data_IF_391952667815
#
_entry.id   IF_391952667815
#
_cell.length_a   1.000
_cell.length_b   1.000
_cell.length_c   1.000
_cell.angle_alpha   90.00
_cell.angle_beta   90.00
_cell.angle_gamma   90.00
#
_symmetry.space_group_name_H-M   'P 1'
#
loop_
_entity.id
_entity.type
_entity.pdbx_description
1 polymer ?
#
# COMPACT_ATOMS: atom_id res chain seq x y z
N UNK A 1 31.33 1.87 -18.12
CA UNK A 1 30.75 1.09 -19.40
C UNK A 1 30.00 3.22 -19.73
N UNK A 2 31.11 3.97 -20.51
CA UNK A 2 30.83 5.08 -21.06
C UNK A 2 29.84 5.21 -22.35
N UNK A 3 29.27 5.33 -22.11
CA UNK A 3 27.82 5.90 -23.19
C UNK A 3 27.09 6.91 -23.05
N UNK A 4 26.10 7.52 -24.28
CA UNK A 4 25.59 8.59 -23.41
C UNK A 4 24.36 7.83 -23.12
N UNK A 5 23.67 8.63 -21.61
CA UNK A 5 22.83 8.47 -20.85
C UNK A 5 21.60 9.14 -21.46
N UNK A 6 20.66 8.44 -22.10
CA UNK A 6 19.08 9.27 -22.44
C UNK A 6 18.08 8.81 -21.82
N UNK A 7 16.97 9.22 -21.65
CA UNK A 7 15.94 9.76 -20.50
C UNK A 7 14.76 9.83 -21.94
N UNK A 8 13.88 8.66 -22.14
CA UNK A 8 12.86 9.22 -23.17
C UNK A 8 11.51 8.97 -23.03
N UNK A 9 10.21 9.10 -23.15
CA UNK A 9 8.54 8.91 -23.13
C UNK A 9 8.78 7.56 -23.88
N UNK A 10 7.68 6.44 -23.66
CA UNK A 10 7.48 5.65 -23.47
C UNK A 10 6.66 5.56 -25.28
N UNK A 11 6.57 4.95 -26.27
CA UNK A 11 5.66 5.25 -27.20
C UNK A 11 5.17 3.98 -27.97
N UNK A 12 6.28 3.15 -28.38
CA UNK A 12 5.61 1.75 -28.11
C UNK A 12 5.52 0.42 -27.43
N UNK A 13 4.32 -0.55 -27.96
CA UNK A 13 4.27 -1.92 -27.04
C UNK A 13 5.67 -2.69 -26.57
N UNK A 14 5.76 -2.70 -26.99
CA UNK A 14 7.50 -3.15 -26.78
C UNK A 14 8.30 -1.98 -25.76
N UNK A 15 8.21 -1.18 -25.93
CA UNK A 15 8.92 -0.52 -24.62
C UNK A 15 8.23 -0.48 -23.21
N UNK A 16 6.35 -0.49 -23.80
CA UNK A 16 5.47 -0.94 -22.55
C UNK A 16 6.27 -2.00 -21.98
N UNK A 17 6.20 -2.98 -22.38
CA UNK A 17 6.43 -4.74 -21.94
C UNK A 17 7.74 -4.19 -21.05
N UNK A 18 9.22 -3.34 -21.63
CA UNK A 18 10.16 -3.24 -21.21
C UNK A 18 10.23 -2.75 -19.90
N UNK A 19 9.48 -1.44 -19.53
CA UNK A 19 8.77 -0.59 -18.85
C UNK A 19 8.77 -1.56 -17.37
N UNK A 20 7.37 -2.23 -17.64
CA UNK A 20 7.04 -3.09 -16.64
C UNK A 20 8.00 -4.37 -16.08
N UNK A 21 8.49 -4.71 -17.07
CA UNK A 21 9.71 -6.17 -16.72
C UNK A 21 11.09 -5.43 -16.46
N UNK A 22 11.34 -3.85 -16.28
CA UNK A 22 12.61 -4.01 -15.91
C UNK A 22 12.71 -4.27 -14.04
N UNK A 23 11.94 -4.00 -13.56
CA UNK A 23 11.76 -4.37 -11.85
C UNK A 23 12.91 -5.94 -11.72
N UNK A 24 12.80 -6.52 -12.85
CA UNK A 24 12.60 -8.63 -12.75
C UNK A 24 14.27 -8.29 -12.90
N UNK A 25 14.85 -7.20 -13.55
CA UNK A 25 16.51 -6.91 -13.65
C UNK A 25 17.11 -6.43 -12.63
N UNK A 26 16.32 -5.62 -11.71
CA UNK A 26 16.58 -4.56 -10.75
C UNK A 26 16.66 -5.74 -9.60
N UNK A 27 15.89 -6.83 -9.10
CA UNK A 27 15.44 -7.31 -8.15
C UNK A 27 16.27 -8.97 -8.56
N UNK A 28 16.85 -9.09 -9.61
CA UNK A 28 17.45 -10.06 -9.48
C UNK A 28 18.43 -10.98 -8.96
N UNK A 29 18.34 -12.09 -7.97
CA UNK A 29 18.44 -12.70 -7.33
C UNK A 29 18.37 -12.24 -5.38
N UNK A 30 17.42 -10.98 -5.43
CA UNK A 30 16.68 -10.62 -4.64
C UNK A 30 15.40 -11.96 -3.85
N UNK A 31 15.51 -12.39 -3.18
CA UNK A 31 14.91 -14.01 -2.39
C UNK A 31 13.36 -13.11 -1.85
N UNK A 32 13.79 -11.66 -1.47
CA UNK A 32 12.68 -10.68 -0.79
C UNK A 32 11.60 -10.18 -1.79
N UNK A 33 12.30 -9.72 -2.95
CA UNK A 33 11.20 -9.24 -3.45
C UNK A 33 10.23 -9.96 -4.23
N UNK A 34 8.82 -9.64 -3.82
CA UNK A 34 7.94 -10.24 -4.52
C UNK A 34 7.58 -9.49 -5.91
N UNK A 35 7.29 -10.35 -7.14
CA UNK A 35 7.25 -9.70 -8.11
C UNK A 35 5.94 -9.53 -8.27
N UNK A 36 5.17 -8.01 -9.16
CA UNK A 36 4.18 -7.72 -9.16
C UNK A 36 3.50 -8.39 -10.01
N UNK A 37 1.56 -9.16 -10.18
CA UNK A 37 1.47 -9.41 -11.08
C UNK A 37 1.08 -8.48 -12.90
N UNK A 38 1.85 -8.95 -13.55
CA UNK A 38 2.07 -8.15 -14.85
C UNK A 38 1.07 -7.81 -15.44
N UNK A 39 -0.42 -8.25 -15.61
CA UNK A 39 -1.48 -8.41 -15.91
C UNK A 39 -2.10 -6.89 -15.26
N UNK A 40 -2.00 -6.49 -14.06
CA UNK A 40 -2.57 -5.51 -13.33
C UNK A 40 -1.64 -4.48 -13.60
N UNK A 41 0.06 -5.04 -13.56
CA UNK A 41 0.33 -3.36 -13.70
C UNK A 41 0.18 -3.00 -14.96
N UNK A 42 -0.01 -4.13 -16.26
CA UNK A 42 -0.23 -3.12 -17.78
C UNK A 42 -1.84 -2.69 -17.54
N UNK A 43 -2.68 -3.02 -16.71
CA UNK A 43 -3.87 -2.49 -16.49
C UNK A 43 -3.61 -0.72 -16.06
N UNK A 44 -3.18 -1.02 -14.93
CA UNK A 44 -2.94 0.14 -13.98
C UNK A 44 -2.21 1.14 -14.73
N UNK A 45 -1.01 1.20 -15.87
CA UNK A 45 -0.51 2.28 -16.79
C UNK A 45 -1.14 1.96 -17.89
N UNK A 46 -2.35 1.81 -17.95
CA UNK A 46 -3.18 1.91 -19.49
C UNK A 46 -3.99 3.30 -19.32
N UNK A 47 -3.71 4.17 -20.14
CA UNK A 47 -4.89 5.62 -20.02
C UNK A 47 -6.47 5.13 -20.01
N UNK A 48 -6.71 3.87 -21.10
CA UNK A 48 -7.94 3.25 -21.27
C UNK A 48 -8.50 2.73 -19.83
N UNK A 49 -7.81 1.82 -19.14
CA UNK A 49 -8.19 1.09 -18.16
C UNK A 49 -8.28 1.66 -16.60
N UNK A 50 -6.86 2.24 -16.46
CA UNK A 50 -5.75 2.17 -15.38
C UNK A 50 -7.29 3.04 -14.78
N UNK A 51 -7.45 3.30 -13.26
CA UNK A 51 -8.32 3.82 -12.25
C UNK A 51 -7.63 5.08 -12.37
N UNK A 52 -6.43 5.39 -12.21
CA UNK A 52 -5.62 6.68 -12.36
C UNK A 52 -6.20 7.92 -13.30
N UNK A 53 -6.10 7.10 -14.46
CA UNK A 53 -6.75 8.12 -15.64
C UNK A 53 -7.71 8.49 -15.46
N UNK A 54 -8.50 8.30 -14.76
CA UNK A 54 -10.36 9.21 -15.03
C UNK A 54 -9.99 10.49 -13.99
N UNK A 55 -8.31 10.57 -12.97
CA UNK A 55 -8.61 11.99 -12.50
C UNK A 55 -7.50 12.36 -12.40
N UNK A 56 -6.26 11.88 -13.45
CA UNK A 56 -4.82 12.21 -13.51
C UNK A 56 -4.49 12.05 -15.07
N UNK A 57 -3.51 12.17 -15.34
CA UNK A 57 -2.34 12.17 -16.40
C UNK A 57 -1.25 11.75 -16.11
N UNK A 58 -0.79 10.82 -16.54
CA UNK A 58 0.97 10.16 -16.45
C UNK A 58 1.58 10.27 -17.47
N UNK A 59 3.18 10.33 -17.53
CA UNK A 59 3.74 9.62 -18.32
C UNK A 59 4.70 8.67 -18.19
N UNK A 60 4.99 7.83 -18.48
CA UNK A 60 6.27 6.80 -18.77
C UNK A 60 7.36 7.05 -19.40
N UNK A 61 8.79 6.93 -18.69
CA UNK A 61 9.98 6.98 -18.94
C UNK A 61 11.05 5.68 -19.02
N UNK A 62 11.84 5.83 -19.85
CA UNK A 62 13.31 4.98 -19.67
C UNK A 62 14.14 5.21 -19.89
N UNK A 63 14.88 5.54 -18.80
CA UNK A 63 16.81 5.29 -18.69
C UNK A 63 17.25 4.72 -19.68
N UNK A 64 18.05 4.63 -21.04
CA UNK A 64 18.99 4.02 -21.78
C UNK A 64 20.35 4.54 -21.59
N UNK A 65 21.28 3.55 -21.20
CA UNK A 65 23.13 3.85 -21.54
C UNK A 65 23.69 2.72 -22.61
N UNK A 66 24.21 3.41 -23.86
CA UNK A 66 24.68 3.04 -24.36
C UNK A 66 23.39 1.66 -25.58
N UNK A 67 21.94 2.07 -25.58
CA UNK A 67 21.05 1.33 -26.62
C UNK A 67 20.73 0.31 -24.67
N UNK A 68 21.26 -0.33 -23.66
CA UNK A 68 20.61 -0.76 -22.93
C UNK A 68 19.82 -0.29 -21.55
N UNK A 69 18.78 -0.87 -21.33
CA UNK A 69 17.63 -0.17 -20.90
C UNK A 69 18.36 -0.30 -19.23
N UNK A 70 18.35 1.10 -18.40
CA UNK A 70 19.32 0.86 -17.19
C UNK A 70 18.00 1.62 -16.04
N UNK A 71 16.79 2.12 -16.75
CA UNK A 71 16.54 2.68 -15.33
C UNK A 71 14.58 3.27 -16.13
N UNK A 72 13.94 3.22 -14.93
CA UNK A 72 12.20 3.37 -15.21
C UNK A 72 12.23 4.43 -14.71
N UNK A 73 10.73 5.14 -14.23
CA UNK A 73 9.97 6.28 -13.80
C UNK A 73 8.85 6.89 -14.64
N UNK A 74 7.65 7.08 -14.13
CA UNK A 74 6.58 7.65 -14.00
C UNK A 74 6.97 9.34 -13.66
N UNK A 75 6.15 10.05 -14.05
CA UNK A 75 5.72 11.33 -13.64
C UNK A 75 4.11 11.25 -13.69
N UNK A 76 3.56 12.12 -12.81
CA UNK A 76 2.13 11.89 -12.81
C UNK A 76 1.63 13.40 -12.30
N UNK A 77 -0.19 13.39 -12.78
CA UNK A 77 -0.93 14.62 -12.00
C UNK A 77 -2.28 14.04 -11.87
N UNK A 78 -2.13 13.66 -10.17
CA UNK A 78 -3.74 13.91 -10.10
C UNK A 78 -4.47 15.21 -10.02
N UNK A 79 -4.89 15.32 -11.02
CA UNK A 79 -5.43 16.77 -11.06
C UNK A 79 -6.67 17.21 -9.85
N UNK A 80 -7.58 15.95 -9.91
CA UNK A 80 -8.81 16.17 -9.13
C UNK A 80 -8.09 16.67 -7.35
N UNK A 81 -7.09 15.64 -7.34
CA UNK A 81 -6.64 16.42 -6.08
C UNK A 81 -5.72 17.54 -6.01
N UNK A 82 -4.87 17.72 -6.69
CA UNK A 82 -4.14 18.95 -6.83
C UNK A 82 -5.65 20.17 -6.68
N UNK A 83 -6.83 20.21 -7.72
CA UNK A 83 -7.60 21.03 -7.24
C UNK A 83 -8.55 21.32 -5.99
N UNK A 84 -8.52 20.31 -5.51
CA UNK A 84 -9.30 19.69 -4.05
C UNK A 84 -8.24 20.23 -3.23
N UNK A 85 -6.88 20.35 -2.76
CA UNK A 85 -5.91 20.58 -2.34
C UNK A 85 -5.56 22.21 -2.78
N UNK A 86 -6.03 22.68 -3.54
CA UNK A 86 -5.16 23.82 -4.18
C UNK A 86 -3.60 23.94 -3.99
N UNK A 87 -3.10 22.41 -4.70
CA UNK A 87 -1.84 22.06 -4.68
C UNK A 87 -1.52 22.28 -6.37
N UNK A 88 0.17 22.19 -6.46
CA UNK A 88 0.41 21.91 -7.35
C UNK A 88 1.28 20.72 -7.53
N UNK A 89 1.48 19.53 -7.46
CA UNK A 89 1.92 17.91 -7.08
C UNK A 89 2.35 17.42 -8.15
N UNK A 90 3.79 17.36 -8.51
CA UNK A 90 3.74 16.09 -9.58
C UNK A 90 4.24 14.97 -8.63
N UNK A 91 3.26 13.64 -8.61
CA UNK A 91 3.86 12.38 -8.24
C UNK A 91 4.55 11.79 -8.83
N UNK A 92 5.79 11.27 -8.45
CA UNK A 92 6.14 10.44 -9.66
C UNK A 92 6.55 8.75 -8.52
N UNK A 93 6.71 7.55 -9.54
CA UNK A 93 6.66 6.28 -9.55
C UNK A 93 7.38 5.86 -10.54
N UNK A 94 7.23 4.40 -10.06
CA UNK A 94 7.74 2.99 -11.06
C UNK A 94 9.23 3.36 -10.94
N UNK A 95 9.53 4.01 -10.01
CA UNK A 95 11.54 4.37 -9.77
C UNK A 95 11.99 2.74 -9.75
N UNK A 96 12.93 3.16 -10.80
CA UNK A 96 13.81 1.67 -10.81
C UNK A 96 15.06 2.22 -11.58
N UNK A 97 16.03 1.73 -11.15
CA UNK A 97 17.58 2.53 -11.36
C UNK A 97 18.82 1.25 -11.01
N UNK A 98 19.54 1.14 -11.68
CA UNK A 98 20.94 0.46 -11.73
C UNK A 98 21.77 1.51 -10.94
N UNK A 99 22.13 2.53 -11.18
CA UNK A 99 22.78 3.51 -10.40
C UNK A 99 22.38 4.69 -10.30
N UNK A 100 22.96 5.68 -9.11
CA UNK A 100 22.82 6.65 -8.81
C UNK A 100 22.86 7.75 -10.17
N UNK A 101 23.98 7.76 -11.26
CA UNK A 101 23.72 8.83 -12.49
C UNK A 101 22.38 8.41 -13.30
N UNK A 102 22.06 7.30 -13.41
CA UNK A 102 20.58 6.68 -13.77
C UNK A 102 19.54 7.85 -12.95
N UNK A 103 19.33 7.63 -11.64
CA UNK A 103 18.11 8.27 -10.74
C UNK A 103 18.40 9.45 -10.49
N UNK A 104 19.31 10.37 -10.84
CA UNK A 104 19.68 11.43 -11.39
C UNK A 104 18.91 12.00 -12.70
N UNK A 105 19.41 11.24 -13.81
CA UNK A 105 18.70 11.83 -14.89
C UNK A 105 17.21 11.87 -15.01
N UNK A 106 16.55 10.62 -14.34
CA UNK A 106 15.10 10.39 -14.34
C UNK A 106 14.69 11.25 -13.90
N UNK A 107 14.99 12.10 -12.46
CA UNK A 107 14.78 12.47 -11.77
C UNK A 107 14.53 14.09 -12.14
N UNK A 108 15.77 14.61 -12.77
CA UNK A 108 15.50 15.21 -13.70
C UNK A 108 14.42 15.34 -14.31
N UNK A 109 14.70 14.71 -15.53
CA UNK A 109 13.54 14.29 -16.61
C UNK A 109 11.78 14.60 -15.79
N UNK A 110 11.60 14.23 -14.76
CA UNK A 110 10.19 14.13 -14.30
C UNK A 110 10.14 15.83 -13.63
N UNK A 111 11.31 16.48 -13.09
CA UNK A 111 11.71 17.80 -12.84
C UNK A 111 11.25 18.20 -13.98
N UNK A 112 11.68 18.27 -15.17
CA UNK A 112 11.10 18.98 -16.80
C UNK A 112 10.06 19.06 -16.51
N UNK A 113 9.31 17.61 -16.64
CA UNK A 113 8.06 17.41 -17.09
C UNK A 113 7.23 17.87 -16.34
N UNK A 114 7.15 17.90 -14.87
CA UNK A 114 6.29 18.66 -14.12
C UNK A 114 6.53 19.87 -13.95
N UNK A 115 7.79 20.59 -14.53
CA UNK A 115 7.75 22.55 -14.06
C UNK A 115 6.90 22.52 -15.81
N UNK A 116 7.44 21.81 -17.08
CA UNK A 116 6.19 21.74 -18.14
C UNK A 116 4.17 22.11 -18.16
N UNK A 117 4.65 20.89 -16.85
CA UNK A 117 2.93 20.96 -16.53
C UNK A 117 2.67 22.37 -15.46
N UNK A 118 3.17 22.67 -15.29
CA UNK A 118 3.27 24.27 -14.11
C UNK A 118 3.19 23.76 -12.79
N UNK A 119 3.66 22.79 -12.57
CA UNK A 119 3.42 21.81 -11.09
C UNK A 119 4.66 22.03 -10.50
N UNK A 120 5.07 22.57 -9.02
CA UNK A 120 5.88 23.03 -8.18
C UNK A 120 6.41 22.26 -7.11
N UNK A 121 6.42 20.96 -7.38
CA UNK A 121 6.66 20.02 -6.25
C UNK A 121 6.62 19.03 -6.81
N UNK A 122 7.91 17.74 -6.43
CA UNK A 122 7.19 16.33 -6.48
C UNK A 122 7.27 15.57 -5.09
N UNK A 123 6.52 14.43 -5.40
CA UNK A 123 6.36 13.84 -4.36
C UNK A 123 6.55 12.28 -4.91
N UNK A 124 6.79 11.40 -4.04
CA UNK A 124 6.96 10.27 -4.31
C UNK A 124 8.29 9.16 -3.54
N UNK A 125 8.38 7.68 -4.02
CA UNK A 125 7.40 7.41 -5.05
C UNK A 125 6.11 6.78 -4.83
N UNK A 126 5.41 6.89 -5.70
CA UNK A 126 4.12 5.90 -5.94
C UNK A 126 3.63 5.75 -7.23
N UNK A 127 3.00 4.56 -7.06
CA UNK A 127 2.69 3.74 -8.27
C UNK A 127 1.56 4.19 -8.72
N UNK A 128 1.17 5.71 -9.34
CA UNK A 128 -0.22 5.69 -9.76
C UNK A 128 -1.23 5.53 -9.34
N UNK A 129 -0.89 4.94 -7.08
CA UNK A 129 -1.50 4.91 -6.25
C UNK A 129 -0.92 5.41 -5.05
N UNK A 130 -1.28 6.22 -3.80
CA UNK A 130 -0.74 6.09 -2.84
C UNK A 130 -0.66 5.20 -1.95
N UNK A 131 -1.75 3.99 -2.20
CA UNK A 131 -1.62 2.70 -1.39
C UNK A 131 -0.87 1.58 -2.19
N UNK A 132 -0.44 1.52 -3.15
CA UNK A 132 0.49 0.78 -3.48
C UNK A 132 1.98 1.00 -3.53
N UNK A 133 2.72 -0.05 -2.90
CA UNK A 133 3.62 0.08 -2.82
C UNK A 133 4.74 1.64 -2.38
N UNK A 134 3.69 1.82 -1.53
CA UNK A 134 4.53 3.31 -0.76
C UNK A 134 5.47 3.55 -0.53
N UNK A 135 5.94 4.58 -0.88
CA UNK A 135 7.59 5.59 -0.50
C UNK A 135 8.85 4.09 -0.95
N UNK A 136 9.43 4.31 -0.41
CA UNK A 136 11.26 3.73 0.13
C UNK A 136 11.23 3.21 1.81
N UNK A 137 11.02 1.78 1.11
CA UNK A 137 11.67 1.17 2.03
C UNK A 137 13.23 1.41 3.18
N UNK A 138 13.10 1.94 4.21
CA UNK A 138 14.18 2.20 4.77
C UNK A 138 14.86 2.02 6.09
N UNK A 139 13.81 0.85 6.83
CA UNK A 139 14.32 -0.54 8.06
C UNK A 139 13.34 -1.40 7.36
N UNK A 140 13.56 -2.87 7.93
CA UNK A 140 13.56 -3.65 7.81
C UNK A 140 13.17 -4.75 6.17
N UNK A 141 14.73 -4.80 5.86
CA UNK A 141 14.94 -5.67 4.56
C UNK A 141 15.12 -6.69 4.66
N UNK A 142 14.88 -7.34 6.20
CA UNK A 142 15.11 -9.08 6.51
C UNK A 142 13.92 -10.00 5.76
N UNK A 143 12.91 -9.12 5.63
CA UNK A 143 11.99 -10.38 4.77
C UNK A 143 11.43 -9.74 3.95
N UNK A 144 10.41 -10.57 3.26
CA UNK A 144 9.40 -10.13 2.44
C UNK A 144 8.40 -9.15 2.85
N UNK A 145 7.64 -7.79 1.63
CA UNK A 145 6.77 -7.39 1.93
C UNK A 145 5.12 -8.04 1.80
N UNK A 146 4.50 -7.44 3.26
CA UNK A 146 2.83 -7.95 3.19
C UNK A 146 2.32 -7.42 2.06
N UNK A 147 1.49 -7.66 1.13
CA UNK A 147 0.30 -6.71 0.35
C UNK A 147 0.59 -5.22 0.90
N UNK A 148 0.34 -4.25 -0.64
CA UNK A 148 0.57 -3.04 -0.22
C UNK A 148 1.73 -2.65 -0.31
N UNK A 149 2.25 -2.63 0.43
CA UNK A 149 4.53 -2.40 1.17
C UNK A 149 5.08 -3.03 -0.44
N UNK A 150 5.61 -2.23 -0.73
CA UNK A 150 6.80 -2.18 -1.32
C UNK A 150 8.17 -2.54 -0.55
N UNK A 151 9.15 -2.78 -1.57
CA UNK A 151 10.37 -3.72 -1.46
C UNK A 151 11.00 -2.95 -2.59
N UNK A 152 12.45 -1.78 -1.68
CA UNK A 152 13.48 -1.30 -2.55
C UNK A 152 14.59 -1.33 -2.19
N UNK A 153 15.52 -1.25 -2.76
CA UNK A 153 17.24 -1.43 -2.94
C UNK A 153 17.27 -0.05 -1.90
N UNK A 154 18.26 -0.64 -1.05
CA UNK A 154 18.39 -0.11 0.16
C UNK A 154 19.77 1.62 -0.50
N UNK A 155 20.08 1.43 -1.65
CA UNK A 155 20.69 2.75 -2.20
C UNK A 155 19.48 3.59 -2.18
N UNK A 156 18.28 3.58 -2.85
CA UNK A 156 17.19 4.19 -2.78
C UNK A 156 17.19 5.57 -1.97
N UNK A 157 17.28 5.33 -1.03
CA UNK A 157 17.05 6.42 -0.29
C UNK A 157 18.33 7.54 -0.68
N UNK A 158 19.41 7.10 -0.50
CA UNK A 158 20.45 8.02 -0.79
C UNK A 158 20.50 8.42 -1.88
N UNK A 159 19.80 7.93 -2.79
CA UNK A 159 20.37 8.49 -4.45
C UNK A 159 19.08 9.73 -4.30
N UNK A 160 17.70 9.52 -3.78
CA UNK A 160 16.79 10.89 -3.40
C UNK A 160 17.36 11.80 -2.95
N UNK A 161 18.06 11.60 -1.32
CA UNK A 161 18.84 12.75 -0.50
C UNK A 161 19.72 13.20 -0.99
N UNK A 162 20.80 12.80 -1.72
CA UNK A 162 21.81 13.39 -2.54
C UNK A 162 21.25 14.41 -3.76
N UNK A 163 19.82 13.96 -4.25
CA UNK A 163 19.33 14.97 -5.61
C UNK A 163 18.44 15.68 -4.58
N UNK A 164 18.36 16.26 -3.32
CA UNK A 164 17.54 17.18 -2.99
C UNK A 164 16.33 17.28 -2.38
N UNK A 165 15.90 15.96 -2.37
CA UNK A 165 14.68 14.89 -1.93
C UNK A 165 14.82 14.99 -0.28
N UNK A 166 13.55 15.17 0.13
CA UNK A 166 13.68 15.62 1.91
C UNK A 166 12.12 14.38 2.50
N UNK A 167 12.20 14.25 3.54
CA UNK A 167 11.06 13.25 3.69
C UNK A 167 9.64 14.77 3.37
N UNK A 168 8.88 13.90 2.70
CA UNK A 168 7.41 14.60 2.55
C UNK A 168 6.70 14.93 3.63
N UNK A 169 6.71 14.12 4.34
CA UNK A 169 5.65 13.76 5.96
C UNK A 169 6.26 12.63 6.58
N UNK A 170 5.60 12.36 8.05
CA UNK A 170 5.94 11.60 8.75
C UNK A 170 6.79 10.35 8.11
N UNK A 171 7.32 9.25 8.52
CA UNK A 171 7.50 7.69 7.69
C UNK A 171 5.96 6.91 8.48
N UNK A 172 5.93 6.17 7.49
CA UNK A 172 5.10 5.30 7.74
C UNK A 172 5.41 3.47 8.34
N UNK A 173 5.22 3.56 9.26
CA UNK A 173 5.11 2.36 10.06
C UNK A 173 4.31 1.09 9.77
N UNK A 174 5.60 -0.09 9.72
CA UNK A 174 4.54 -1.75 9.64
C UNK A 174 4.69 -2.32 11.22
N UNK A 175 3.88 -2.60 11.50
CA UNK A 175 3.72 -3.25 12.96
C UNK A 175 3.22 -4.85 12.82
N UNK A 176 4.15 -5.59 13.61
CA UNK A 176 3.60 -7.02 13.55
C UNK A 176 2.96 -7.63 15.31
N UNK A 177 2.37 -8.07 15.07
CA UNK A 177 1.92 -8.98 16.41
C UNK A 177 1.88 -10.42 16.54
N UNK A 178 2.51 -10.69 17.09
CA UNK A 178 2.42 -12.55 16.64
C UNK A 178 0.72 -12.78 17.85
N UNK A 179 0.37 -13.71 17.16
CA UNK A 179 -0.87 -14.52 17.42
C UNK A 179 -0.62 -15.46 18.11
N UNK A 180 0.47 -15.61 19.29
CA UNK A 180 0.61 -16.91 19.78
C UNK A 180 -0.14 -16.71 21.24
N UNK A 181 -0.58 -17.67 21.73
CA UNK A 181 -1.96 -17.83 23.02
C UNK A 181 -1.34 -17.40 24.21
N UNK A 182 0.00 -17.29 24.34
CA UNK A 182 0.90 -16.60 25.88
C UNK A 182 1.66 -15.52 25.85
N UNK A 183 0.99 -14.51 24.40
CA UNK A 183 1.54 -12.89 24.56
C UNK A 183 0.66 -12.59 25.67
N UNK A 184 1.03 -11.68 26.47
CA UNK A 184 0.34 -11.19 28.34
C UNK A 184 -0.49 -10.09 27.82
N UNK A 185 -0.55 -9.57 26.22
CA UNK A 185 -1.32 -8.83 25.77
C UNK A 185 -2.18 -9.10 25.09
N UNK A 186 -2.79 -9.88 24.60
CA UNK A 186 -3.26 -10.40 23.71
C UNK A 186 -4.46 -11.27 24.64
N UNK A 187 -3.99 -11.68 25.90
CA UNK A 187 -4.41 -12.09 27.21
C UNK A 187 -4.98 -10.84 27.97
N UNK A 188 -4.68 -9.92 28.41
CA UNK A 188 -5.19 -8.49 29.07
C UNK A 188 -6.29 -8.19 28.17
N UNK A 189 -6.13 -8.07 26.72
CA UNK A 189 -7.28 -7.68 25.49
C UNK A 189 -8.34 -8.79 25.49
N UNK A 190 -8.71 -9.96 25.32
CA UNK A 190 -9.39 -10.82 25.57
C UNK A 190 -10.45 -10.67 26.87
N UNK A 191 -9.42 -10.53 28.19
CA UNK A 191 -10.20 -10.22 29.56
C UNK A 191 -10.85 -8.97 29.64
N UNK A 192 -10.54 -7.68 28.86
CA UNK A 192 -11.15 -6.77 28.24
C UNK A 192 -12.46 -6.98 27.64
N UNK A 193 -12.18 -7.58 26.42
CA UNK A 193 -13.08 -7.68 25.26
C UNK A 193 -14.45 -8.25 26.28
N UNK A 194 -14.04 -9.66 27.15
CA UNK A 194 -14.84 -10.26 27.56
C UNK A 194 -16.50 -9.63 28.29
N UNK A 195 -15.02 -8.50 29.11
CA UNK A 195 -16.05 -7.48 29.97
C UNK A 195 -17.48 -6.75 29.15
N UNK A 196 -16.77 -6.06 27.63
CA UNK A 196 -17.33 -5.73 26.96
C UNK A 196 -18.73 -6.51 26.33
N UNK A 197 -18.79 -7.71 25.87
CA UNK A 197 -19.34 -8.51 25.36
C UNK A 197 -20.60 -8.90 26.25
N UNK A 198 -20.45 -8.99 27.48
CA UNK A 198 -21.26 -9.56 28.32
C UNK A 198 -21.98 -8.30 28.50
N UNK A 199 -21.62 -6.88 28.18
CA UNK A 199 -22.51 -5.57 28.48
C UNK A 199 -23.73 -5.43 27.10
N UNK A 200 -23.51 -6.08 26.09
CA UNK A 200 -24.23 -6.70 25.42
C UNK A 200 -24.41 -5.48 24.24
N UNK A 201 -24.11 -4.62 24.49
CA UNK A 201 -24.34 -3.19 23.49
C UNK A 201 -23.54 -2.75 22.29
N UNK A 202 -22.67 -3.59 21.92
CA UNK A 202 -21.36 -3.67 21.31
C UNK A 202 -21.56 -4.99 20.52
N UNK A 203 -22.19 -4.94 18.98
CA UNK A 203 -22.18 -6.50 18.16
C UNK A 203 -21.11 -6.42 17.07
N UNK A 204 -20.20 -7.39 17.32
CA UNK A 204 -19.57 -7.86 16.19
C UNK A 204 -20.52 -8.13 14.96
N UNK A 205 -20.65 -8.24 13.59
CA UNK A 205 -20.79 -8.50 12.39
C UNK A 205 -20.17 -9.09 11.51
N UNK A 206 -20.12 -10.09 10.82
CA UNK A 206 -19.58 -9.86 8.81
C UNK A 206 -20.43 -9.55 8.23
N UNK A 207 -19.40 -9.18 6.65
CA UNK A 207 -20.36 -8.41 5.65
C UNK A 207 -21.42 -9.53 5.17
N UNK A 208 -22.42 -8.38 4.16
CA UNK A 208 -23.31 -9.84 3.82
C UNK A 208 -22.74 -9.95 2.66
N UNK A 209 -21.96 -10.51 1.96
CA UNK A 209 -21.68 -10.22 0.63
C UNK A 209 -22.72 -10.78 -0.43
N UNK A 210 -23.65 -11.14 -0.60
CA UNK A 210 -24.90 -10.31 -1.06
C UNK A 210 -25.36 -9.24 -1.41
N UNK A 211 -25.04 -8.40 -0.13
CA UNK A 211 -25.41 -6.56 -0.18
C UNK A 211 -23.85 -5.61 -0.35
N UNK A 212 -22.92 -6.59 -1.18
CA UNK A 212 -21.32 -6.12 -1.24
C UNK A 212 -21.39 -4.45 -1.54
N UNK A 213 -22.14 -4.29 -2.89
CA UNK A 213 -22.41 -2.62 -2.86
C UNK A 213 -22.20 -2.06 -1.41
N UNK A 214 -23.22 -2.32 -0.41
CA UNK A 214 -23.43 -1.74 -0.04
C UNK A 214 -22.87 -1.66 1.19
N UNK A 215 -22.69 -2.60 1.70
CA UNK A 215 -20.88 -3.11 2.49
C UNK A 215 -19.94 -1.70 2.15
N UNK A 216 -19.87 -1.97 0.60
CA UNK A 216 -18.95 -0.91 0.10
C UNK A 216 -18.90 0.27 0.79
N UNK A 217 -19.93 0.94 0.51
CA UNK A 217 -21.04 2.12 1.26
C UNK A 217 -20.70 2.53 1.92
N UNK A 218 -20.65 1.36 3.10
CA UNK A 218 -20.33 1.72 4.63
C UNK A 218 -19.10 1.74 5.09
N UNK A 219 -18.43 0.82 4.30
CA UNK A 219 -16.81 0.97 4.05
C UNK A 219 -16.17 3.07 4.03
N UNK A 220 -17.10 3.14 2.88
CA UNK A 220 -16.74 4.63 2.62
C UNK A 220 -16.98 5.74 3.60
N UNK A 221 -18.24 5.61 3.71
CA UNK A 221 -18.77 6.53 4.85
C UNK A 221 -17.65 6.21 6.21
N UNK A 222 -17.28 5.16 6.56
CA UNK A 222 -16.44 5.05 7.88
C UNK A 222 -14.73 5.21 7.46
N UNK A 223 -14.21 5.02 6.32
CA UNK A 223 -13.38 5.81 5.76
C UNK A 223 -13.01 7.57 6.16
N UNK A 224 -14.05 8.02 5.23
CA UNK A 224 -14.37 9.36 5.37
C UNK A 224 -13.93 10.03 6.73
N UNK A 225 -14.97 9.54 7.40
CA UNK A 225 -15.40 10.20 9.06
C UNK A 225 -14.26 9.82 9.94
N UNK A 226 -14.00 8.44 9.67
CA UNK A 226 -12.75 8.36 10.96
C UNK A 226 -11.54 8.59 10.41
N UNK A 227 -11.15 8.62 9.17
CA UNK A 227 -9.50 9.22 9.22
C UNK A 227 -9.47 11.21 8.89
N UNK A 228 -11.20 11.58 8.81
CA UNK A 228 -10.68 13.01 9.13
C UNK A 228 -9.98 14.34 9.94
N UNK A 229 -9.61 13.28 11.07
CA UNK A 229 -9.01 13.72 11.70
C UNK A 229 -7.64 14.10 11.33
N UNK A 230 -6.95 13.38 10.82
CA UNK A 230 -5.43 13.48 10.38
C UNK A 230 -5.00 14.27 9.39
N UNK A 231 -4.06 14.98 9.56
CA UNK A 231 -3.21 16.31 8.90
C UNK A 231 -3.46 15.78 7.59
N UNK A 232 -3.14 14.86 6.68
CA UNK A 232 -2.86 14.38 5.70
C UNK A 232 -4.04 13.06 4.68
N UNK A 233 -4.70 13.45 5.66
CA UNK A 233 -6.12 12.63 5.18
C UNK A 233 -6.54 13.44 3.67
N UNK A 234 -6.90 12.63 3.12
CA UNK A 234 -7.59 12.31 1.37
C UNK A 234 -8.88 11.80 1.85
N UNK A 235 -9.90 12.51 1.23
CA UNK A 235 -11.17 12.09 1.25
C UNK A 235 -11.53 10.72 0.19
N UNK A 236 -11.56 9.95 0.55
CA UNK A 236 -11.91 9.09 -0.40
C UNK A 236 -13.34 8.71 -1.23
N UNK A 237 -12.89 8.90 -2.86
CA UNK A 237 -14.12 8.26 -3.47
C UNK A 237 -14.99 7.12 -3.83
N UNK A 238 -16.31 7.02 -4.11
CA UNK A 238 -16.90 5.93 -4.04
C UNK A 238 -16.20 4.78 -5.19
N UNK A 239 -15.77 5.45 -5.89
CA UNK A 239 -15.21 4.88 -7.36
C UNK A 239 -14.27 3.87 -7.40
N UNK A 240 -13.50 4.95 -6.56
CA UNK A 240 -11.73 4.03 -5.69
C UNK A 240 -11.80 3.33 -4.66
N UNK A 241 -12.93 3.61 -3.69
CA UNK A 241 -12.56 2.36 -3.19
C UNK A 241 -13.58 1.07 -3.48
N UNK A 242 -14.33 1.22 -4.20
CA UNK A 242 -15.42 0.10 -5.23
C UNK A 242 -13.90 -0.90 -5.80
N UNK A 243 -13.34 0.58 -6.90
CA UNK A 243 -12.02 -0.59 -7.52
C UNK A 243 -10.91 -1.04 -6.45
N UNK A 244 -10.88 -0.50 -5.49
CA UNK A 244 -9.92 -0.99 -4.38
C UNK A 244 -10.45 -2.24 -4.17
N UNK A 245 -11.28 -2.73 -3.85
CA UNK A 245 -11.85 -3.54 -2.77
C UNK A 245 -12.67 -4.80 -3.68
N UNK A 246 -12.92 -4.55 -5.03
CA UNK A 246 -13.93 -5.35 -6.34
C UNK A 246 -12.86 -6.45 -6.37
N UNK A 247 -11.09 -6.67 -6.45
CA UNK A 247 -10.61 -7.98 -6.64
C UNK A 247 -10.60 -8.68 -5.37
N UNK A 248 -11.05 -8.00 -4.33
CA UNK A 248 -11.21 -8.65 -3.25
C UNK A 248 -11.99 -9.88 -2.67
N UNK A 249 -13.46 -8.76 -3.66
CA UNK A 249 -14.67 -9.74 -3.46
C UNK A 249 -15.07 -11.08 -3.48
N UNK A 250 -13.92 -11.70 -4.22
CA UNK A 250 -13.65 -13.16 -4.76
C UNK A 250 -12.74 -13.92 -3.94
N UNK A 251 -11.76 -13.45 -3.67
CA UNK A 251 -10.24 -14.12 -2.31
C UNK A 251 -10.75 -13.45 -1.03
N UNK A 252 -11.28 -12.80 -0.66
CA UNK A 252 -11.49 -12.33 0.83
C UNK A 252 -12.40 -13.09 1.47
N UNK A 253 -12.00 -13.41 3.01
CA UNK A 253 -12.49 -14.71 3.85
C UNK A 253 -13.67 -13.65 4.52
N UNK A 254 -15.22 -13.65 4.33
CA UNK A 254 -15.49 -13.11 5.29
C UNK A 254 -15.54 -12.75 6.29
N UNK A 255 -15.29 -14.21 6.83
CA UNK A 255 -15.40 -14.13 8.79
C UNK A 255 -13.86 -13.49 9.07
N UNK A 256 -13.23 -12.63 8.22
CA UNK A 256 -12.31 -11.99 8.90
C UNK A 256 -12.27 -10.44 8.19
N UNK A 257 -13.43 -10.29 7.94
CA UNK A 257 -13.81 -8.55 7.46
C UNK A 257 -15.05 -8.66 9.03
N UNK A 258 -14.50 -7.55 9.91
CA UNK A 258 -15.65 -7.32 10.75
C UNK A 258 -15.64 -5.79 11.02
N UNK A 259 -17.38 -6.10 11.51
CA UNK A 259 -17.84 -4.69 11.44
C UNK A 259 -18.34 -4.57 12.98
N UNK A 260 -18.20 -3.42 13.55
CA UNK A 260 -18.85 -3.25 15.08
C UNK A 260 -20.38 -2.46 14.76
N UNK A 261 -21.28 -2.54 15.72
CA UNK A 261 -22.59 -1.99 16.02
C UNK A 261 -22.70 -1.74 16.95
N UNK A 262 -23.81 -0.45 17.07
CA UNK A 262 -24.04 -0.06 18.51
C UNK A 262 -25.74 0.24 18.09
N UNK A 263 -26.30 -0.04 18.16
CA UNK A 263 -27.80 0.09 18.00
C UNK A 263 -28.39 0.70 16.86
N UNK A 264 -27.83 -0.68 16.43
CA UNK A 264 -28.01 -1.18 14.95
C UNK A 264 -27.26 -0.16 13.47
N UNK A 265 -26.59 1.18 14.69
CA UNK A 265 -25.55 1.92 13.67
C UNK A 265 -24.39 0.94 13.50
N UNK A 266 -23.58 0.52 12.76
CA UNK A 266 -22.37 0.33 11.76
C UNK A 266 -21.40 1.85 12.24
N UNK A 267 -20.55 1.27 13.04
CA UNK A 267 -20.16 2.02 13.86
C UNK A 267 -18.22 2.12 13.96
N UNK A 268 -17.79 0.89 13.51
CA UNK A 268 -16.48 0.50 13.20
C UNK A 268 -16.23 -0.54 12.21
N UNK A 269 -15.13 -0.63 11.78
CA UNK A 269 -14.60 -1.88 10.67
C UNK A 269 -13.36 -2.26 10.78
N UNK A 270 -12.98 -3.39 10.58
CA UNK A 270 -11.62 -4.14 10.93
C UNK A 270 -11.67 -5.13 9.91
N UNK A 271 -11.14 -5.12 8.74
CA UNK A 271 -10.39 -6.21 8.02
C UNK A 271 -9.21 -6.62 7.77
N UNK A 272 -9.31 -7.87 7.65
CA UNK A 272 -8.32 -8.71 7.74
C UNK A 272 -8.10 -9.49 6.29
N UNK A 273 -7.20 -9.52 5.73
CA UNK A 273 -6.38 -10.36 4.23
C UNK A 273 -5.69 -10.92 4.55
N UNK A 274 -5.75 -11.92 3.76
CA UNK A 274 -4.29 -13.28 4.20
C UNK A 274 -3.49 -12.37 3.30
N UNK A 275 -2.17 -12.49 3.59
CA UNK A 275 -0.70 -11.69 3.34
C UNK A 275 -0.82 -12.92 1.82
N UNK A 276 -0.96 -12.25 0.53
CA UNK A 276 -0.98 -13.55 -0.98
C UNK A 276 0.26 -12.84 -0.98
N UNK A 277 1.35 -12.21 -0.80
CA UNK A 277 2.33 -11.98 -0.98
C UNK A 277 3.42 -13.43 -0.56
N UNK A 278 2.71 -13.85 0.39
CA UNK A 278 3.50 -15.47 0.59
C UNK A 278 3.31 -16.44 -0.51
N UNK A 279 2.47 -16.21 -1.24
CA UNK A 279 2.45 -17.17 -2.77
C UNK A 279 2.54 -16.41 -3.59
N UNK A 280 2.64 -14.96 -4.04
CA UNK A 280 2.84 -14.46 -5.23
C UNK A 280 4.10 -14.74 -5.19
N UNK A 281 5.33 -14.38 -4.18
CA UNK A 281 6.76 -14.27 -4.62
C UNK A 281 6.87 -15.68 -4.75
N UNK A 282 6.56 -16.68 -5.53
CA UNK A 282 6.93 -17.88 -5.89
C UNK A 282 6.22 -17.95 -7.72
N UNK A 283 5.36 -16.83 -7.70
CA UNK A 283 4.50 -16.83 -9.30
C UNK A 283 4.86 -16.24 -10.11
N UNK A 284 6.56 -15.46 -9.59
CA UNK A 284 6.92 -14.58 -11.01
C UNK A 284 6.12 -13.43 -11.69
N UNK A 285 5.21 -13.42 -11.15
CA UNK A 285 4.45 -11.91 -11.36
C UNK A 285 3.90 -12.63 -12.66
N UNK A 286 3.45 -14.06 -12.67
CA UNK A 286 2.71 -14.53 -14.18
C UNK A 286 3.08 -14.06 -15.59
N UNK A 287 4.40 -14.16 -15.47
CA UNK A 287 5.12 -13.31 -16.37
C UNK A 287 4.86 -14.32 -18.14
N UNK A 288 5.22 -15.58 -17.47
CA UNK A 288 5.31 -16.08 -18.88
C UNK A 288 4.19 -17.44 -18.31
N UNK A 289 3.62 -17.90 -19.67
CA UNK A 289 2.29 -18.94 -19.59
C UNK A 289 2.53 -20.67 -18.83
N UNK A 290 4.15 -20.43 -18.89
CA UNK A 290 4.55 -21.77 -17.78
C UNK A 290 4.62 -21.36 -16.01
N UNK A 291 4.32 -20.13 -15.81
CA UNK A 291 4.60 -19.43 -14.07
C UNK A 291 2.95 -19.90 -13.66
N UNK A 292 1.97 -20.03 -14.84
CA UNK A 292 0.47 -20.58 -14.42
C UNK A 292 0.62 -22.24 -13.75
N UNK A 293 1.60 -23.02 -14.27
CA UNK A 293 1.65 -23.95 -13.80
C UNK A 293 1.57 -24.21 -11.85
N UNK A 294 2.27 -23.39 -11.47
CA UNK A 294 2.90 -22.85 -10.26
C UNK A 294 1.61 -22.36 -9.49
N UNK A 295 0.88 -21.40 -10.56
CA UNK A 295 -0.38 -21.44 -9.12
C UNK A 295 -1.14 -22.43 -8.81
N UNK A 296 -1.00 -23.67 -9.39
CA UNK A 296 -1.60 -24.91 -9.01
C UNK A 296 -0.90 -25.63 -7.83
N UNK A 297 0.04 -25.22 -7.73
CA UNK A 297 0.92 -25.81 -6.58
C UNK A 297 0.91 -24.84 -5.17
N UNK A 298 0.81 -23.57 -5.39
CA UNK A 298 1.32 -22.83 -4.51
C UNK A 298 -0.40 -22.08 -4.20
N UNK A 299 -1.69 -22.55 -4.73
CA UNK A 299 -2.69 -22.21 -4.32
C UNK A 299 -3.19 -23.10 -2.76
N UNK A 300 -2.33 -24.53 -2.76
CA UNK A 300 -2.66 -24.97 -1.65
C UNK A 300 -1.83 -24.44 -0.50
N UNK A 301 -1.13 -23.59 -0.71
CA UNK A 301 -0.56 -23.04 0.92
C UNK A 301 -1.32 -21.88 1.68
N UNK A 302 -0.97 -22.26 3.01
CA UNK A 302 -1.72 -20.79 3.74
C UNK A 302 -0.78 -19.72 4.05
N UNK A 303 -1.51 -18.92 3.58
CA UNK A 303 -0.61 -17.96 4.30
C UNK A 303 -0.50 -17.92 5.95
N UNK A 304 0.58 -17.48 6.46
CA UNK A 304 0.57 -17.56 8.05
C UNK A 304 0.83 -16.53 8.46
N UNK A 305 0.46 -15.04 7.76
CA UNK A 305 0.29 -14.02 8.41
C UNK A 305 -1.05 -13.04 7.55
N UNK A 306 -1.79 -12.68 8.49
CA UNK A 306 -2.85 -11.83 8.33
C UNK A 306 -3.14 -10.59 8.43
N UNK A 307 -2.71 -10.02 7.43
CA UNK A 307 -2.93 -8.66 7.04
C UNK A 307 -3.73 -7.38 7.47
N UNK A 308 -3.98 -6.52 8.18
CA UNK A 308 -4.81 -5.46 8.69
C UNK A 308 -4.89 -4.26 8.46
N UNK A 309 -4.98 -3.30 7.63
CA UNK A 309 -4.92 -1.98 6.49
C UNK A 309 -5.51 -0.96 7.38
N UNK A 310 -6.36 -1.31 8.19
CA UNK A 310 -7.22 -0.53 8.56
C UNK A 310 -7.88 -0.92 10.28
N UNK A 311 -8.18 -0.30 11.27
CA UNK A 311 -8.98 -0.32 12.34
C UNK A 311 -9.78 0.57 12.54
N UNK A 312 -10.75 0.82 11.88
CA UNK A 312 -11.77 2.34 11.78
C UNK A 312 -12.73 2.28 12.57
N UNK A 313 -13.08 3.34 13.68
CA UNK A 313 -13.88 3.31 14.89
C UNK A 313 -14.27 4.86 14.52
N UNK A 314 -16.05 5.05 14.31
CA UNK A 314 -16.21 6.80 14.50
C UNK A 314 -16.00 7.46 15.38
N UNK A 315 -14.89 8.99 15.68
CA UNK A 315 -14.96 9.47 16.63
C UNK A 315 -15.59 9.56 17.71
N UNK A 316 -17.06 10.04 17.45
CA UNK A 316 -18.01 9.67 18.80
C UNK A 316 -18.24 8.15 19.41
N UNK A 317 -17.65 7.15 18.65
CA UNK A 317 -17.51 6.09 19.46
C UNK A 317 -16.29 5.33 20.22
N UNK A 318 -15.57 6.31 20.01
CA UNK A 318 -13.87 6.29 20.85
C UNK A 318 -14.54 6.39 22.15
N UNK A 319 -13.52 5.04 22.60
CA UNK A 319 -13.67 4.89 24.13
C UNK A 319 -14.98 4.09 24.68
N UNK A 320 -15.75 3.27 23.30
CA UNK A 320 -16.95 2.82 23.60
C UNK A 320 -16.44 0.99 23.90
N UNK A 321 -15.03 1.10 23.34
CA UNK A 321 -14.58 -0.45 23.60
C UNK A 321 -14.71 -1.05 22.39
N UNK A 322 -15.51 -0.57 21.40
CA UNK A 322 -15.55 -1.55 19.98
C UNK A 322 -14.22 -2.23 19.96
N UNK A 323 -13.69 -1.08 19.59
CA UNK A 323 -11.83 -1.34 18.88
C UNK A 323 -11.34 -2.81 19.61
N UNK A 324 -11.46 -2.77 21.04
CA UNK A 324 -10.55 -4.05 21.73
C UNK A 324 -11.59 -5.27 21.18
N UNK A 325 -13.08 -5.00 21.31
CA UNK A 325 -13.90 -6.42 20.96
C UNK A 325 -13.35 -6.68 19.31
N UNK A 326 -13.25 -5.92 18.51
CA UNK A 326 -12.95 -5.95 17.01
C UNK A 326 -11.57 -7.05 16.95
N UNK A 327 -10.20 -5.92 17.69
CA UNK A 327 -9.33 -6.68 17.89
C UNK A 327 -9.13 -8.38 18.38
N UNK A 328 -9.82 -8.15 19.48
CA UNK A 328 -9.99 -10.11 20.25
C UNK A 328 -10.95 -10.95 19.03
N UNK A 329 -11.89 -10.50 18.52
CA UNK A 329 -12.77 -11.63 17.55
C UNK A 329 -11.67 -11.57 16.58
N UNK A 330 -11.13 -10.84 15.87
CA UNK A 330 -10.33 -10.93 14.94
C UNK A 330 -8.71 -12.00 15.16
N UNK A 331 -8.29 -11.84 16.44
CA UNK A 331 -7.58 -12.37 17.10
C UNK A 331 -7.66 -13.93 17.13
N UNK A 332 -8.99 -14.11 17.54
CA UNK A 332 -9.72 -15.75 18.00
C UNK A 332 -10.05 -16.28 16.63
N UNK A 333 -10.11 -15.16 15.56
CA UNK A 333 -11.00 -16.16 14.26
C UNK A 333 -9.61 -16.31 13.23
N UNK A 334 -8.75 -15.35 13.35
CA UNK A 334 -7.17 -15.39 13.06
C UNK A 334 -6.42 -17.07 13.47
N UNK A 335 -6.46 -17.04 14.76
CA UNK A 335 -5.84 -18.13 15.20
C UNK A 335 -6.83 -19.40 14.90
N UNK A 336 -8.13 -19.44 14.98
CA UNK A 336 -8.57 -20.68 14.53
C UNK A 336 -8.34 -21.03 12.78
N UNK A 337 -8.07 -20.03 12.34
CA UNK A 337 -8.03 -20.32 10.56
C UNK A 337 -6.29 -20.63 10.27
N UNK A 338 -5.68 -20.62 11.68
CA UNK A 338 -4.03 -21.07 11.37
C UNK A 338 -3.06 -19.86 11.22
N UNK A 339 -3.34 -18.96 11.25
CA UNK A 339 -2.57 -17.45 10.85
C UNK A 339 -1.86 -17.65 12.23
N UNK A 340 -0.25 -17.39 12.12
CA UNK A 340 0.79 -17.04 13.44
C UNK A 340 0.96 -15.72 13.64
N UNK A 341 0.72 -14.54 12.69
CA UNK A 341 0.68 -13.22 13.05
C UNK A 341 0.22 -12.41 12.29
N UNK A 342 -0.36 -11.21 12.66
CA UNK A 342 -0.98 -10.16 12.14
C UNK A 342 0.17 -9.05 11.58
N UNK A 343 -0.14 -8.31 10.74
CA UNK A 343 0.61 -6.99 10.14
C UNK A 343 -0.74 -5.78 10.07
N UNK A 344 -0.25 -4.69 10.44
CA UNK A 344 -0.83 -3.57 11.01
C UNK A 344 0.34 -2.28 9.96
N UNK A 345 -0.07 -2.52 8.87
CA UNK A 345 0.57 -1.83 8.08
C UNK A 345 -0.17 -0.67 6.60
N UNK A 346 -0.15 0.08 6.66
CA UNK A 346 0.43 1.26 6.81
C UNK A 346 -0.06 2.30 7.93
N UNK A 347 0.99 2.37 9.05
CA UNK A 347 0.34 3.54 9.54
C UNK A 347 1.79 4.92 9.88
N UNK A 348 0.55 6.17 9.58
CA UNK A 348 1.95 7.21 10.00
C UNK A 348 2.60 7.56 10.99
N UNK A 349 3.95 7.65 11.41
CA UNK A 349 4.24 7.43 12.80
C UNK A 349 3.67 9.06 13.74
N UNK A 350 3.44 9.86 13.14
CA UNK A 350 2.30 11.17 13.66
C UNK A 350 1.12 10.86 13.83
N UNK A 351 0.53 9.58 13.44
CA UNK A 351 -0.49 9.21 14.12
C UNK A 351 -0.74 9.30 15.42
N UNK A 352 -1.62 10.26 16.45
CA UNK A 352 -1.47 10.34 17.58
C UNK A 352 -2.07 8.83 18.82
N UNK A 353 -2.98 7.95 17.71
CA UNK A 353 -3.61 7.08 18.40
C UNK A 353 -2.52 5.56 17.93
N UNK A 354 -2.49 5.35 16.92
CA UNK A 354 -2.39 3.72 15.95
C UNK A 354 -0.98 3.62 16.52
N UNK A 355 -0.20 4.04 16.60
CA UNK A 355 1.48 3.60 17.47
C UNK A 355 1.19 3.37 18.71
N UNK A 356 0.45 3.80 19.71
CA UNK A 356 0.58 3.56 20.92
C UNK A 356 -0.32 2.60 21.11
N UNK A 357 -1.81 2.77 20.33
CA UNK A 357 -2.52 1.52 20.57
C UNK A 357 -1.61 0.04 20.34
N UNK A 358 -0.94 0.15 19.14
CA UNK A 358 -0.17 -1.12 18.55
C UNK A 358 0.76 -1.67 19.40
N UNK A 359 1.76 -0.66 20.22
CA UNK A 359 2.57 -0.97 20.96
C UNK A 359 2.01 -1.41 22.42
N UNK A 360 0.75 -0.89 22.82
CA UNK A 360 -0.13 -1.57 24.31
C UNK A 360 -0.79 -2.73 23.99
N UNK A 361 -0.38 -3.50 22.52
CA UNK A 361 -1.47 -4.73 22.32
C UNK A 361 0.23 -5.66 21.84
N UNK A 362 1.28 -4.84 22.04
CA UNK A 362 2.72 -5.98 22.06
C UNK A 362 2.93 -6.06 20.57
N UNK A 363 2.68 -4.99 19.56
CA UNK A 363 2.80 -5.30 18.64
C UNK A 363 4.73 -4.09 18.86
N UNK A 364 5.03 -5.02 17.65
CA UNK A 364 6.61 -4.34 17.33
C UNK A 364 7.10 -3.72 15.93
N UNK A 365 7.05 -2.50 15.80
CA UNK A 365 7.81 -2.21 14.42
C UNK A 365 8.50 -3.28 13.58
N UNK A 366 8.04 -3.59 12.63
CA UNK A 366 9.37 -4.53 11.98
C UNK A 366 9.31 -4.06 10.16
N UNK A 367 8.59 -2.47 9.78
CA UNK A 367 9.51 -1.76 8.71
C UNK A 367 9.26 -0.40 8.64
N UNK A 368 9.76 0.36 8.00
CA UNK A 368 9.44 1.83 7.95
C UNK A 368 9.53 1.59 6.66
N UNK A 369 8.78 2.88 6.15
CA UNK A 369 8.87 3.55 4.75
C UNK A 369 8.79 5.04 4.98
N UNK A 370 9.33 5.72 3.72
CA UNK A 370 8.89 6.92 3.58
C UNK A 370 9.31 8.06 2.37
N UNK A 371 8.41 8.70 2.26
CA UNK A 371 7.64 9.48 1.02
C UNK A 371 9.16 10.27 0.75
N UNK A 372 9.11 11.00 -0.07
CA UNK A 372 10.17 12.13 -0.56
C UNK A 372 9.58 12.78 -1.41
N UNK A 373 10.01 14.51 -0.29
CA UNK A 373 9.12 15.73 -1.71
C UNK A 373 10.50 16.78 -2.00
N UNK A 374 10.00 17.32 -3.12
CA UNK A 374 11.30 18.34 -3.58
C UNK A 374 10.30 19.57 -4.07
N UNK A 375 10.87 20.59 -3.62
CA UNK A 375 9.94 21.73 -4.34
C UNK A 375 11.29 21.79 -6.00
N UNK A 376 10.42 22.30 -7.19
CA UNK A 376 11.14 22.40 -8.43
C UNK A 376 11.23 24.00 -8.26
N UNK A 377 12.29 24.47 -8.66
CA UNK A 377 12.82 25.73 -8.32
C UNK A 377 12.03 26.24 -9.95
N UNK A 378 12.00 27.33 -9.37
CA UNK A 378 10.93 28.52 -10.83
C UNK A 378 12.48 28.74 -11.69
N UNK A 379 11.52 27.85 -12.60
CA UNK A 379 12.43 28.41 -13.78
C UNK A 379 11.79 30.36 -14.87
#
# INVERSE_FOLDING_TARGET
>A
MTGTLEVYPIRSRAEKRLFLTFPWRIYAGDPLWVPPLLAERAKTIDPARGAFFKRGMAELFIARRAGRPVGTICAAEDRALNERMGSRECMFGFFECVDEETARALLEHVERWAGAHGLKTLAGPFNLDYEDAYGILIEGRDRPPVIFCGHTPASYQGFLERQGFTPLRADNLAFEISLDADSPALRRTAVLAERIRRQGWVKIRTPDMARWTEEVDVVLELLNKSLAHLSDFRPWERDAVQALFEPFKSIADPELILFAEIAGKTIGWFPGVANMNEVLIHLNGLRYPWDYARVLRWMRHKPRCLSVKSVLILPEYWGSGAALLLIDEMARRARAKGFQWVDLSLTSADNPYTPDLAKRMGARIYKRYRAYGKQIAAT
#
